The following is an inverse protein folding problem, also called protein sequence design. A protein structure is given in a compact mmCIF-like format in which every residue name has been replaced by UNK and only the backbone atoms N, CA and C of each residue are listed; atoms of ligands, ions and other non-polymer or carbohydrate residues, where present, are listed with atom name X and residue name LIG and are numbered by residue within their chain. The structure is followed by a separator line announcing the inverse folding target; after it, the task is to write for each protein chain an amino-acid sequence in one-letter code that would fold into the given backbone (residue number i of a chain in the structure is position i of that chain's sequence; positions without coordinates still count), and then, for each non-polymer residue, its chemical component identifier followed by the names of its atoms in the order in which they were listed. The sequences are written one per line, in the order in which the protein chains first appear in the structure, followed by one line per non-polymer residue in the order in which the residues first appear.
data_IF_506990885620
#
_entry.id   IF_506990885620
#
_cell.length_a   1.000
_cell.length_b   1.000
_cell.length_c   1.000
_cell.angle_alpha   90.00
_cell.angle_beta   90.00
_cell.angle_gamma   90.00
#
_symmetry.space_group_name_H-M   'P 1'
#
loop_
_entity.id
_entity.type
_entity.pdbx_description
1 polymer ?
#
# COMPACT_ATOMS: atom_id res chain seq x y z
N UNK A 1 -1.92 32.17 2.24
CA UNK A 1 -1.91 32.24 0.78
C UNK A 1 -0.95 30.74 0.78
N UNK A 2 0.51 31.13 1.12
CA UNK A 2 1.76 29.74 0.54
C UNK A 2 1.56 28.71 1.28
N UNK A 3 1.04 28.53 2.84
CA UNK A 3 0.87 27.63 3.36
C UNK A 3 -0.18 27.00 3.28
N UNK A 4 -1.48 27.45 2.46
CA UNK A 4 -2.34 26.76 1.99
C UNK A 4 -2.14 25.56 0.48
N UNK A 5 -1.59 26.40 -0.36
CA UNK A 5 -1.19 25.86 -1.84
C UNK A 5 0.27 25.01 -1.23
N UNK A 6 1.18 24.80 -0.27
CA UNK A 6 2.22 24.16 0.01
C UNK A 6 1.44 22.91 0.50
N UNK A 7 0.76 22.95 0.95
CA UNK A 7 -0.29 21.55 2.02
C UNK A 7 -1.08 21.14 0.64
N UNK A 8 -1.71 22.05 0.02
CA UNK A 8 -2.84 21.27 -1.09
C UNK A 8 -1.99 20.26 -1.78
N UNK A 9 -0.36 20.68 -2.32
CA UNK A 9 0.45 19.97 -3.14
C UNK A 9 0.97 19.28 -2.48
N UNK A 10 0.82 19.16 -1.23
CA UNK A 10 1.91 17.72 -0.06
C UNK A 10 0.55 16.85 -0.44
N UNK A 11 -0.68 16.83 0.11
CA UNK A 11 -2.20 16.49 0.25
C UNK A 11 -2.06 15.76 -1.34
N UNK A 12 -2.29 16.52 -2.35
CA UNK A 12 -2.04 15.93 -3.92
C UNK A 12 -0.68 14.56 -4.25
N UNK A 13 0.31 14.90 -3.92
CA UNK A 13 1.09 14.16 -3.80
C UNK A 13 1.07 12.73 -3.18
N UNK A 14 0.55 12.83 -1.88
CA UNK A 14 0.63 11.50 -1.02
C UNK A 14 -1.07 11.18 -1.92
N UNK A 15 -1.90 11.77 -2.18
CA UNK A 15 -3.31 10.91 -3.07
C UNK A 15 -2.35 10.20 -4.16
N UNK A 16 -1.64 10.85 -4.90
CA UNK A 16 -1.13 9.81 -6.08
C UNK A 16 -0.32 9.24 -5.67
N UNK A 17 0.26 9.64 -4.63
CA UNK A 17 1.34 8.13 -4.45
C UNK A 17 0.65 6.88 -3.86
N UNK A 18 -1.20 7.22 -3.02
CA UNK A 18 -0.98 6.49 -2.77
C UNK A 18 -2.30 5.26 -3.59
N UNK A 19 -2.72 6.04 -4.65
CA UNK A 19 -3.32 5.55 -5.83
C UNK A 19 -2.31 4.55 -6.75
N UNK A 20 -1.14 5.31 -6.72
CA UNK A 20 -0.19 4.07 -7.54
C UNK A 20 0.21 2.51 -6.61
N UNK A 21 0.38 3.00 -5.04
CA UNK A 21 0.21 1.89 -3.91
C UNK A 21 -0.39 1.13 -4.38
N UNK A 22 -1.70 1.46 -4.40
CA UNK A 22 -2.93 0.55 -4.08
C UNK A 22 -2.58 -0.22 -5.27
N UNK A 23 -2.47 -0.36 -6.36
CA UNK A 23 -2.10 -1.41 -7.23
C UNK A 23 -1.29 -2.27 -6.68
N UNK A 24 -0.31 -1.99 -6.24
CA UNK A 24 0.69 -3.14 -6.01
C UNK A 24 0.03 -4.15 -4.51
N UNK A 25 -0.62 -3.12 -3.71
CA UNK A 25 -1.78 -3.58 -2.77
C UNK A 25 -2.78 -4.79 -3.45
N UNK A 26 -2.91 -4.08 -4.15
CA UNK A 26 -4.72 -5.50 -5.06
C UNK A 26 -3.87 -6.47 -5.28
N UNK A 27 -2.73 -6.66 -5.53
CA UNK A 27 -2.03 -7.54 -6.36
C UNK A 27 -1.48 -8.39 -5.55
N UNK A 28 -1.07 -8.06 -4.17
CA UNK A 28 -0.56 -8.57 -3.09
C UNK A 28 -1.67 -9.29 -2.40
N UNK A 29 -3.11 -9.07 -2.58
CA UNK A 29 -4.59 -9.12 -2.09
C UNK A 29 -4.92 -10.22 -2.88
N UNK A 30 -5.03 -10.24 -4.39
CA UNK A 30 -4.74 -11.52 -5.32
C UNK A 30 -4.36 -12.44 -4.73
N UNK A 31 -2.97 -12.56 -4.39
CA UNK A 31 -2.19 -13.49 -4.38
C UNK A 31 -2.09 -14.45 -2.81
N UNK A 32 -2.17 -13.72 -1.91
CA UNK A 32 -2.74 -14.08 -0.43
C UNK A 32 -4.29 -14.57 -0.53
N UNK A 33 -5.25 -14.55 -1.29
CA UNK A 33 -6.35 -15.40 -1.92
C UNK A 33 -6.19 -16.51 -2.56
N UNK A 34 -4.84 -16.45 -3.41
CA UNK A 34 -4.59 -17.90 -3.69
C UNK A 34 -3.25 -18.70 -2.98
N UNK A 35 -3.77 -18.16 -1.62
CA UNK A 35 -2.58 -18.89 -0.15
C UNK A 35 -1.06 -18.60 -0.59
N UNK A 36 -0.81 -17.84 -1.61
CA UNK A 36 0.85 -17.67 -1.20
C UNK A 36 1.13 -16.78 0.09
N UNK A 37 2.39 -17.32 0.14
CA UNK A 37 2.97 -16.83 0.83
C UNK A 37 3.85 -15.84 1.16
N UNK A 38 4.02 -14.72 2.42
CA UNK A 38 4.85 -13.51 1.77
C UNK A 38 5.97 -13.61 1.07
N UNK A 39 7.46 -14.64 1.14
CA UNK A 39 8.35 -14.93 0.77
C UNK A 39 7.99 -15.24 -1.01
N UNK A 40 7.25 -16.10 -1.30
CA UNK A 40 6.75 -16.60 -2.41
C UNK A 40 6.09 -14.91 -3.37
N UNK A 41 5.23 -14.35 -2.39
CA UNK A 41 4.96 -13.24 -3.05
C UNK A 41 5.80 -12.09 -3.61
N UNK A 42 6.71 -11.86 -2.53
CA UNK A 42 7.87 -10.46 -2.72
C UNK A 42 8.67 -11.40 -3.70
N UNK A 43 8.96 -12.61 -4.24
CA UNK A 43 9.79 -13.37 -5.21
C UNK A 43 9.38 -12.83 -6.79
N UNK A 44 7.66 -13.31 -6.65
CA UNK A 44 6.83 -13.00 -7.95
C UNK A 44 6.87 -11.97 -8.50
N UNK A 45 6.95 -11.06 -7.29
CA UNK A 45 6.74 -9.50 -7.89
C UNK A 45 7.90 -8.77 -7.62
N UNK A 46 9.13 -9.43 -7.34
CA UNK A 46 10.58 -8.60 -7.48
C UNK A 46 10.76 -7.21 -6.38
N UNK A 47 9.59 -7.71 -5.32
CA UNK A 47 9.74 -6.68 -4.19
C UNK A 47 10.58 -7.34 -2.78
N UNK A 48 10.78 -6.15 -1.85
CA UNK A 48 11.25 -6.68 -0.68
C UNK A 48 10.36 -7.40 -0.02
N UNK A 49 10.53 -8.32 0.55
CA UNK A 49 9.50 -9.54 1.69
C UNK A 49 9.41 -8.49 3.23
N UNK A 50 9.96 -7.61 3.35
CA UNK A 50 9.74 -6.59 4.34
C UNK A 50 8.33 -5.92 4.21
N UNK A 51 8.61 -4.95 2.92
CA UNK A 51 7.28 -4.73 1.98
C UNK A 51 6.12 -5.30 1.62
N UNK A 52 6.43 -6.28 2.00
CA UNK A 52 4.88 -7.48 1.46
C UNK A 52 4.37 -7.79 3.04
N UNK A 53 5.20 -8.33 3.72
CA UNK A 53 5.29 -8.41 4.84
C UNK A 53 4.00 -6.95 5.60
N UNK A 54 4.78 -5.91 5.92
CA UNK A 54 3.96 -4.79 6.08
C UNK A 54 2.44 -4.64 5.47
N UNK A 55 2.35 -5.00 4.06
CA UNK A 55 1.15 -4.61 3.36
C UNK A 55 0.22 -6.22 3.83
N UNK A 56 0.80 -7.24 4.29
CA UNK A 56 -0.21 -8.43 4.70
C UNK A 56 -0.85 -8.12 5.83
N UNK A 57 0.36 -7.51 7.15
CA UNK A 57 -0.38 -7.12 8.10
C UNK A 57 -1.25 -6.36 8.02
N UNK A 58 -1.44 -5.42 7.55
CA UNK A 58 -2.11 -4.42 7.42
C UNK A 58 -3.44 -4.53 6.86
N UNK A 59 -3.36 -5.69 5.76
CA UNK A 59 -4.68 -6.15 5.37
C UNK A 59 -4.75 -7.16 6.75
N UNK A 60 -4.20 -7.61 7.30
CA UNK A 60 -4.86 -9.13 8.67
C UNK A 60 -5.79 -7.98 9.93
N UNK A 61 -4.39 -6.98 10.43
CA UNK A 61 -5.14 -6.08 11.77
C UNK A 61 -6.84 -5.58 11.05
N UNK A 62 -7.50 -5.47 9.66
CA UNK A 62 -8.68 -4.70 9.77
C UNK A 62 -8.87 -5.49 8.08
N UNK A 63 -9.44 -6.66 8.11
CA UNK A 63 -10.06 -7.00 6.51
C UNK A 63 -11.05 -6.37 6.12
N UNK A 64 -11.56 -5.74 6.48
CA UNK A 64 -12.62 -4.30 5.58
C UNK A 64 -11.95 -3.37 5.00
N UNK A 65 -10.72 -3.29 5.22
CA UNK A 65 -9.74 -1.88 4.35
C UNK A 65 -9.94 -2.31 2.95
N UNK A 66 -9.94 -1.20 1.95
CA UNK A 66 -9.40 -0.80 0.56
C UNK A 66 -8.21 -1.38 0.38
N UNK A 67 -7.85 -1.64 -1.24
CA UNK A 67 -6.60 -1.66 -1.26
C UNK A 67 -5.98 0.04 -1.19
N UNK A 68 -6.79 0.77 -1.41
CA UNK A 68 -6.60 2.03 -1.14
C UNK A 68 -5.91 3.08 -0.30
N UNK A 69 -7.32 2.71 0.77
CA UNK A 69 -6.68 2.53 2.39
C UNK A 69 -5.35 1.77 3.60
N UNK A 70 -5.44 0.99 2.57
CA UNK A 70 -3.94 -0.01 2.71
C UNK A 70 -2.67 1.25 2.39
N UNK A 71 -2.90 1.45 1.20
CA UNK A 71 -1.79 1.97 0.45
C UNK A 71 -1.49 3.21 1.21
N UNK A 72 -2.85 4.30 1.26
CA UNK A 72 -2.79 5.50 2.33
C UNK A 72 -1.98 5.21 3.59
N UNK A 73 -2.06 4.16 4.39
CA UNK A 73 -1.16 4.30 5.39
C UNK A 73 0.10 3.95 5.15
N UNK A 74 0.57 3.35 4.18
CA UNK A 74 1.55 2.98 3.92
C UNK A 74 2.30 3.81 3.65
N UNK A 75 1.34 5.31 2.63
CA UNK A 75 2.43 6.34 2.11
C UNK A 75 2.49 7.65 3.56
N UNK A 76 1.86 7.23 4.66
CA UNK A 76 1.92 7.87 5.87
C UNK A 76 3.44 7.42 7.32
N UNK A 77 3.53 5.95 6.72
CA UNK A 77 4.31 5.38 7.53
C UNK A 77 5.76 5.69 6.55
N UNK A 78 5.93 6.26 5.66
CA UNK A 78 7.11 6.69 4.85
C UNK A 78 7.64 7.96 5.15
#
# INVERSE_FOLDING_TARGET
LKDGMERGLADGKAEGKAEGESKIVTIIRKKRQKNLNVQMIAENLELDASYVEKVVALMEEDPTRTDLQVAEILVRQE
#
